data_IF_223844971204
#
_entry.id   IF_223844971204
#
_cell.length_a   1.000
_cell.length_b   1.000
_cell.length_c   1.000
_cell.angle_alpha   90.00
_cell.angle_beta   90.00
_cell.angle_gamma   90.00
#
_symmetry.space_group_name_H-M   'P 1'
#
loop_
_entity.id
_entity.type
_entity.pdbx_description
1 polymer ?
#
# COMPACT_ATOMS: atom_id res chain seq x y z
N UNK A 1 2.68 10.12 12.72
CA UNK A 1 1.15 10.59 13.01
C UNK A 1 0.55 9.18 12.50
N UNK A 2 -0.90 8.73 13.00
CA UNK A 2 -1.79 7.98 12.73
C UNK A 2 -1.97 7.90 11.42
N UNK A 3 -2.04 6.96 11.12
CA UNK A 3 -3.06 6.91 9.33
C UNK A 3 -4.07 5.60 9.83
N UNK A 4 -5.12 5.80 9.53
CA UNK A 4 -6.20 5.21 9.14
C UNK A 4 -6.70 5.03 7.65
N UNK A 5 -6.24 4.27 6.56
CA UNK A 5 -6.77 4.10 5.14
C UNK A 5 -7.00 2.63 5.22
N UNK A 6 -8.97 2.92 4.72
CA UNK A 6 -9.61 1.76 4.03
C UNK A 6 -10.19 1.92 2.97
N UNK A 7 -9.47 2.51 1.44
CA UNK A 7 -9.84 2.62 0.19
C UNK A 7 -10.93 1.52 0.11
N UNK A 8 -12.36 1.62 -0.65
CA UNK A 8 -12.95 0.72 -1.49
C UNK A 8 -12.27 0.45 -2.95
N UNK A 9 -11.63 -0.52 -2.59
CA UNK A 9 -11.63 -0.96 -4.10
C UNK A 9 -10.90 -2.84 -4.16
N UNK A 10 -11.51 -2.95 -4.81
CA UNK A 10 -11.67 -4.67 -5.51
C UNK A 10 -10.41 -4.96 -6.37
N UNK A 11 -9.80 -6.20 -6.35
CA UNK A 11 -8.90 -6.83 -7.84
C UNK A 11 -9.25 -8.41 -7.98
N UNK A 12 -10.30 -8.26 -9.15
CA UNK A 12 -9.97 -9.85 -9.47
C UNK A 12 -9.28 -10.41 -10.55
N UNK A 13 -8.19 -11.34 -10.42
CA UNK A 13 -7.48 -12.18 -11.19
C UNK A 13 -8.13 -13.66 -11.25
N UNK A 14 -7.71 -13.86 -12.55
CA UNK A 14 -8.04 -15.38 -13.17
C UNK A 14 -7.10 -15.53 -13.66
N UNK A 15 -6.33 -16.98 -13.39
CA UNK A 15 -5.55 -17.85 -14.06
C UNK A 15 -5.62 -19.15 -14.26
N UNK A 16 -5.05 -19.77 -14.88
CA UNK A 16 -5.32 -21.23 -15.51
C UNK A 16 -3.86 -22.22 -14.92
N UNK A 17 -3.63 -22.70 -14.03
CA UNK A 17 -2.62 -23.65 -13.68
C UNK A 17 -2.73 -25.18 -14.00
N UNK A 18 -2.03 -26.05 -13.48
CA UNK A 18 -1.21 -27.34 -13.90
C UNK A 18 -0.52 -28.06 -12.82
N UNK A 19 -1.39 -28.07 -11.78
CA UNK A 19 -0.94 -29.52 -10.78
C UNK A 19 -1.34 -30.44 -10.80
N UNK A 20 -0.58 -31.46 -11.09
CA UNK A 20 -1.42 -32.65 -11.40
C UNK A 20 -2.93 -32.70 -12.39
N UNK A 21 -3.71 -31.84 -12.15
CA UNK A 21 -4.95 -31.65 -13.19
C UNK A 21 -4.99 -30.28 -13.45
N UNK A 22 -5.30 -29.99 -14.39
CA UNK A 22 -5.97 -28.42 -15.12
C UNK A 22 -7.09 -27.88 -14.07
N UNK A 23 -6.40 -26.84 -13.72
CA UNK A 23 -7.39 -25.86 -13.07
C UNK A 23 -7.64 -24.23 -13.41
N UNK A 24 -8.88 -23.89 -13.54
CA UNK A 24 -8.86 -22.51 -13.13
C UNK A 24 -9.25 -21.90 -11.71
N UNK A 25 -8.40 -21.40 -11.79
CA UNK A 25 -8.78 -20.09 -10.41
C UNK A 25 -9.19 -18.98 -10.30
N UNK A 26 -10.17 -18.62 -10.45
CA UNK A 26 -10.64 -17.20 -9.65
C UNK A 26 -9.93 -16.58 -8.73
N UNK A 27 -9.43 -15.59 -8.33
CA UNK A 27 -8.77 -14.40 -7.24
C UNK A 27 -9.21 -13.35 -7.59
N UNK A 28 -10.12 -12.87 -5.89
CA UNK A 28 -10.76 -11.88 -5.51
C UNK A 28 -10.11 -11.18 -4.36
N UNK A 29 -9.31 -10.16 -4.38
CA UNK A 29 -9.13 -9.12 -3.36
C UNK A 29 -9.90 -8.20 -3.04
N UNK A 30 -10.25 -7.73 -1.78
CA UNK A 30 -11.41 -6.87 -1.44
C UNK A 30 -11.22 -6.57 0.28
N UNK A 31 -12.05 -5.25 0.59
CA UNK A 31 -12.17 -4.92 1.71
C UNK A 31 -10.64 -4.50 2.35
N UNK A 32 -9.70 -3.87 1.67
CA UNK A 32 -8.50 -3.61 2.26
C UNK A 32 -8.36 -2.32 3.39
N UNK A 33 -7.66 -2.59 4.87
CA UNK A 33 -8.00 -1.79 5.17
C UNK A 33 -6.47 -2.18 6.40
N UNK A 34 -5.65 -1.10 6.49
CA UNK A 34 -4.56 -0.36 6.76
C UNK A 34 -5.07 0.24 8.13
N UNK A 35 -4.16 0.02 8.95
CA UNK A 35 -3.89 1.06 10.49
C UNK A 35 -3.05 0.84 11.44
N UNK A 36 -1.97 1.81 11.03
CA UNK A 36 -0.68 2.11 11.88
C UNK A 36 -0.26 3.62 12.35
N UNK A 37 1.43 3.40 12.36
CA UNK A 37 1.74 4.84 12.79
C UNK A 37 2.75 4.80 11.70
N UNK A 38 2.55 6.41 10.83
CA UNK A 38 3.65 6.13 9.71
C UNK A 38 4.65 7.77 10.41
N UNK A 39 5.81 7.52 10.21
CA UNK A 39 7.07 8.26 10.19
C UNK A 39 6.67 9.52 8.63
N UNK A 40 7.08 10.73 8.74
CA UNK A 40 7.52 11.18 7.65
C UNK A 40 8.79 12.35 7.98
N UNK A 41 9.73 11.78 6.55
CA UNK A 41 10.69 12.36 6.74
C UNK A 41 10.97 13.63 5.40
N UNK A 42 11.46 14.89 5.61
CA UNK A 42 11.23 15.57 4.76
C UNK A 42 12.75 16.51 5.18
N UNK A 43 13.04 16.30 3.46
CA UNK A 43 14.48 17.04 3.39
C UNK A 43 14.37 18.59 3.50
N UNK A 44 15.55 19.57 4.00
CA UNK A 44 14.95 21.26 4.74
C UNK A 44 14.84 21.64 3.39
N UNK A 45 15.23 21.57 2.26
CA UNK A 45 14.47 21.83 0.86
C UNK A 45 13.28 20.93 0.12
N UNK A 46 13.13 20.23 0.61
CA UNK A 46 11.78 19.49 0.08
C UNK A 46 12.20 18.75 -1.09
N UNK A 47 13.32 18.60 -1.25
CA UNK A 47 14.14 17.87 -2.43
C UNK A 47 13.73 16.38 -2.79
N UNK A 48 13.26 15.60 -1.19
CA UNK A 48 13.26 14.19 -1.00
C UNK A 48 12.40 14.64 0.58
N UNK A 49 11.16 14.02 0.31
CA UNK A 49 9.94 12.86 1.52
C UNK A 49 9.60 11.66 1.07
N UNK A 50 10.64 10.97 2.21
CA UNK A 50 10.40 9.77 2.79
C UNK A 50 9.02 9.42 3.34
N UNK A 51 8.32 8.20 3.28
CA UNK A 51 7.17 7.70 3.84
C UNK A 51 7.39 6.50 4.55
N UNK A 52 7.22 6.22 5.44
CA UNK A 52 7.53 4.69 6.17
C UNK A 52 6.27 4.41 7.04
N UNK A 53 6.18 3.29 7.61
CA UNK A 53 5.56 3.02 8.96
C UNK A 53 6.76 2.60 10.22
N UNK A 54 6.16 3.21 11.06
CA UNK A 54 7.56 3.01 12.39
C UNK A 54 7.19 1.84 12.51
N UNK A 55 6.38 0.50 12.67
CA UNK A 55 5.45 -0.30 12.83
C UNK A 55 5.02 -1.23 11.89
N UNK A 56 5.26 -2.78 11.67
CA UNK A 56 4.20 -3.14 10.94
C UNK A 56 2.87 -2.93 11.29
N UNK A 57 1.74 -2.07 9.82
CA UNK A 57 0.39 -1.63 10.44
C UNK A 57 -0.43 -2.74 10.31
N UNK A 58 -1.21 -2.58 11.44
CA UNK A 58 -2.35 -3.88 11.39
C UNK A 58 -3.35 -3.48 10.43
N UNK A 59 -3.47 -4.54 9.50
CA UNK A 59 -4.24 -4.57 7.98
C UNK A 59 -5.17 -5.90 7.92
N UNK A 60 -6.26 -5.42 7.71
CA UNK A 60 -7.25 -6.20 6.68
C UNK A 60 -7.56 -6.36 5.32
N UNK A 61 -7.10 -7.67 4.96
CA UNK A 61 -7.50 -7.97 3.76
C UNK A 61 -8.65 -9.11 3.84
N UNK A 62 -9.28 -8.80 2.66
CA UNK A 62 -10.58 -10.42 2.14
C UNK A 62 -9.90 -10.70 0.64
N UNK A 63 -9.68 -12.12 1.31
CA UNK A 63 -9.33 -12.63 -0.08
C UNK A 63 -10.90 -13.79 -0.08
N UNK A 64 -10.97 -14.21 -1.79
CA UNK A 64 -12.26 -15.19 -2.07
C UNK A 64 -11.19 -15.75 -3.33
N UNK A 65 -11.74 -17.51 -3.05
CA UNK A 65 -10.98 -17.96 -4.31
C UNK A 65 -11.65 -18.88 -4.44
N UNK A 66 -12.28 -19.12 -5.94
CA UNK A 66 -13.11 -19.83 -6.55
C UNK A 66 -12.09 -20.64 -7.37
N UNK A 67 -12.32 -22.27 -7.15
CA UNK A 67 -11.27 -23.22 -8.27
C UNK A 67 -12.66 -24.22 -8.62
N UNK A 68 -12.26 -24.42 -10.08
CA UNK A 68 -13.03 -24.95 -11.36
C UNK A 68 -12.65 -25.96 -12.25
N UNK A 69 -13.17 -27.27 -11.55
CA UNK A 69 -12.79 -28.82 -12.38
C UNK A 69 -11.59 -29.12 -12.21
N UNK A 70 -11.35 -30.61 -11.57
CA UNK A 70 -10.31 -30.86 -11.79
C UNK A 70 -9.96 -32.45 -10.96
N UNK A 71 -10.53 -32.06 -9.42
CA UNK A 71 -10.67 -32.73 -8.58
C UNK A 71 -9.18 -32.54 -7.30
N UNK A 72 -9.21 -30.99 -7.03
CA UNK A 72 -8.57 -30.98 -5.86
C UNK A 72 -9.08 -29.55 -4.95
N UNK A 73 -10.26 -30.02 -4.27
CA UNK A 73 -10.67 -28.85 -3.53
C UNK A 73 -10.70 -29.64 -1.98
N UNK A 74 -9.89 -28.04 -1.78
CA UNK A 74 -9.74 -28.15 0.02
C UNK A 74 -8.47 -27.76 0.26
N UNK A 75 -7.42 -27.76 0.21
CA UNK A 75 -5.87 -28.09 0.25
C UNK A 75 -5.11 -26.61 -0.54
N UNK A 76 -5.99 -26.19 -1.77
CA UNK A 76 -5.24 -25.09 -2.70
C UNK A 76 -6.30 -23.62 -2.26
N UNK A 77 -7.43 -23.58 -2.10
CA UNK A 77 -8.11 -22.24 -1.55
C UNK A 77 -7.23 -21.62 -0.72
N UNK A 78 -7.26 -22.83 0.71
CA UNK A 78 -6.67 -22.19 1.65
C UNK A 78 -5.38 -22.20 1.32
N UNK A 79 -4.28 -22.69 0.98
CA UNK A 79 -3.26 -22.67 0.64
C UNK A 79 -2.81 -21.19 0.01
N UNK A 80 -3.68 -20.78 -0.72
CA UNK A 80 -3.27 -19.45 -1.84
C UNK A 80 -4.04 -18.38 -1.36
N UNK A 81 -5.45 -18.69 -0.27
CA UNK A 81 -5.70 -17.48 0.57
C UNK A 81 -4.55 -17.38 1.66
N UNK A 82 -4.06 -18.27 2.36
CA UNK A 82 -2.95 -17.70 3.41
C UNK A 82 -1.63 -17.39 2.94
N UNK A 83 -1.37 -17.84 1.62
CA UNK A 83 0.02 -17.87 0.70
C UNK A 83 -0.13 -15.79 0.58
N UNK A 84 -1.09 -15.33 0.16
CA UNK A 84 -1.82 -13.88 -0.14
C UNK A 84 -1.57 -13.64 0.93
N UNK A 85 -1.93 -13.86 2.04
CA UNK A 85 -1.68 -13.21 3.66
C UNK A 85 -0.18 -13.07 3.63
N UNK A 86 0.49 -13.88 3.52
CA UNK A 86 1.94 -14.05 4.05
C UNK A 86 2.83 -12.86 2.80
N UNK A 87 2.25 -13.55 1.73
CA UNK A 87 3.49 -12.09 1.10
C UNK A 87 3.04 -10.52 0.78
N UNK A 88 1.58 -10.41 1.12
CA UNK A 88 0.98 -9.20 1.74
C UNK A 88 1.76 -8.32 2.66
N UNK A 89 1.78 -9.72 4.11
CA UNK A 89 2.37 -9.32 5.20
C UNK A 89 3.75 -8.84 4.66
N UNK A 90 4.83 -9.74 4.25
CA UNK A 90 6.22 -9.80 3.75
C UNK A 90 6.47 -8.41 2.80
N UNK A 91 6.11 -8.19 1.80
CA UNK A 91 5.46 -7.23 1.17
C UNK A 91 5.29 -5.65 2.23
N UNK A 92 4.44 -5.68 2.82
CA UNK A 92 4.40 -4.49 3.29
C UNK A 92 5.87 -4.25 4.05
N UNK A 93 6.29 -5.46 5.12
CA UNK A 93 7.25 -5.10 5.90
C UNK A 93 8.79 -4.75 5.20
N UNK A 94 8.76 -5.28 4.09
CA UNK A 94 9.75 -5.08 2.37
C UNK A 94 10.13 -3.54 2.00
N UNK A 95 8.80 -3.15 1.92
CA UNK A 95 8.95 -2.34 1.46
C UNK A 95 8.37 -0.42 2.14
N UNK A 96 7.32 -1.15 3.35
CA UNK A 96 6.40 0.31 3.82
C UNK A 96 6.90 0.26 5.31
N UNK A 97 8.28 -0.69 5.59
CA UNK A 97 8.38 -0.14 7.34
C UNK A 97 9.76 0.27 7.33
N UNK A 98 9.82 1.41 8.62
CA UNK A 98 11.03 1.48 8.88
C UNK A 98 12.15 0.11 8.87
N UNK A 99 13.59 0.36 8.13
CA UNK A 99 14.32 1.39 7.86
C UNK A 99 13.63 1.92 6.61
N UNK A 100 12.93 1.34 5.61
CA UNK A 100 12.83 1.16 4.03
C UNK A 100 11.31 2.49 4.01
N UNK A 101 11.76 3.22 3.13
CA UNK A 101 10.58 4.26 3.11
C UNK A 101 10.42 4.18 1.50
N UNK A 102 8.95 4.62 1.43
CA UNK A 102 9.00 5.45 -0.25
C UNK A 102 9.23 7.13 0.07
N UNK A 103 10.45 7.21 -0.99
CA UNK A 103 10.83 8.25 -1.18
C UNK A 103 10.30 9.03 -2.61
N UNK A 104 9.52 10.20 -1.97
CA UNK A 104 9.03 11.08 -3.12
C UNK A 104 10.48 11.81 -3.26
N UNK A 105 10.43 12.46 -4.90
CA UNK A 105 11.65 13.25 -5.20
C UNK A 105 10.48 14.25 -5.56
N UNK A 106 9.86 15.16 -5.23
CA UNK A 106 9.26 16.27 -5.88
C UNK A 106 10.15 16.92 -6.49
N UNK A 107 9.45 17.29 -8.35
CA UNK A 107 10.61 18.42 -8.84
C UNK A 107 10.94 19.18 -8.50
N UNK A 108 11.77 19.66 -8.18
CA UNK A 108 12.50 20.46 -7.39
C UNK A 108 12.03 22.25 -6.88
N UNK A 109 11.90 22.06 -5.78
CA UNK A 109 10.75 22.89 -5.62
C UNK A 109 12.02 24.53 -5.39
N UNK A 110 11.64 24.96 -6.48
CA UNK A 110 12.75 26.35 -7.10
C UNK A 110 11.54 27.11 -6.12
N UNK A 111 11.50 27.84 -5.05
CA UNK A 111 10.93 29.25 -4.44
C UNK A 111 11.35 30.19 -5.78
N UNK A 112 10.26 31.12 -6.49
CA UNK A 112 10.49 31.85 -7.23
C UNK A 112 11.43 32.72 -6.50
N UNK A 113 12.24 33.13 -7.18
CA UNK A 113 13.06 34.55 -7.11
C UNK A 113 12.93 35.46 -6.42
N UNK A 114 13.08 35.67 -4.93
CA UNK A 114 11.89 37.09 -4.24
C UNK A 114 10.59 36.15 -4.23
N UNK A 115 10.35 36.42 -2.71
CA UNK A 115 8.80 36.06 -1.63
C UNK A 115 8.13 37.15 -2.49
N UNK A 116 6.86 37.26 -3.13
CA UNK A 116 6.08 38.81 -3.41
C UNK A 116 5.86 38.84 -2.07
N UNK A 117 5.25 40.50 -2.00
CA UNK A 117 4.41 40.98 -0.64
C UNK A 117 3.00 40.11 -0.71
N UNK A 118 2.56 39.40 -1.53
CA UNK A 118 1.19 38.73 -2.06
C UNK A 118 1.30 37.30 -1.25
N UNK A 119 2.60 36.61 -1.72
CA UNK A 119 2.89 35.46 -1.60
C UNK A 119 3.09 35.25 0.44
N UNK A 120 3.84 36.57 1.16
CA UNK A 120 3.95 36.67 2.30
C UNK A 120 2.50 36.62 3.29
N UNK A 121 1.81 37.81 2.26
CA UNK A 121 0.23 37.72 3.26
C UNK A 121 -0.89 36.63 2.97
N UNK A 122 -0.66 35.95 2.00
CA UNK A 122 -1.09 34.55 1.48
C UNK A 122 -0.70 33.60 2.93
N UNK A 123 0.52 33.52 3.18
CA UNK A 123 1.07 32.86 4.30
C UNK A 123 0.93 33.13 5.59
N UNK A 124 0.74 34.56 5.88
CA UNK A 124 -0.02 34.86 6.99
C UNK A 124 -1.34 34.61 7.31
N UNK A 125 -1.97 34.82 6.35
CA UNK A 125 -3.66 34.15 6.59
C UNK A 125 -3.74 32.62 6.59
N UNK A 126 -3.14 32.31 6.10
CA UNK A 126 -3.07 30.66 5.99
C UNK A 126 -2.69 30.00 8.02
N UNK A 127 -2.08 31.08 8.60
CA UNK A 127 -1.10 30.54 10.04
C UNK A 127 -2.41 31.13 10.94
N UNK A 128 -3.43 31.94 10.74
CA UNK A 128 -4.54 32.15 11.48
C UNK A 128 -5.72 31.40 11.39
#
# INVERSE_FOLDING_TARGET
>A
WNLRWAPSWSMQVSFEGVQFVHFKCLLRIYDFKVMGRIRLRASADLSEIGISFVELPRFRLKTDVSVSWGSLPLPLQAFLESTIHHEFKKWLLEYMVSPKELVLNPPGFQPKQGLTDEDVEKAKRAVE
#
